data_IF_396180576731
#
_entry.id   IF_396180576731
#
_cell.length_a   1.000
_cell.length_b   1.000
_cell.length_c   1.000
_cell.angle_alpha   90.00
_cell.angle_beta   90.00
_cell.angle_gamma   90.00
#
_symmetry.space_group_name_H-M   'P 1'
#
loop_
_entity.id
_entity.type
_entity.pdbx_description
1 polymer ?
#
# COMPACT_ATOMS: atom_id res chain seq x y z
N UNK A 1 -20.42 9.53 -27.03
CA UNK A 1 -19.09 8.59 -27.40
C UNK A 1 -18.86 7.54 -26.30
N UNK A 2 -18.41 6.65 -26.50
CA UNK A 2 -18.00 5.26 -25.58
C UNK A 2 -16.40 6.19 -25.28
N UNK A 3 -16.33 6.54 -24.00
CA UNK A 3 -14.77 6.90 -23.88
C UNK A 3 -14.26 5.45 -24.38
N UNK A 4 -12.82 5.10 -25.03
CA UNK A 4 -12.44 3.91 -25.16
C UNK A 4 -11.56 3.73 -23.93
N UNK A 5 -12.09 2.49 -22.76
CA UNK A 5 -11.06 2.74 -21.63
C UNK A 5 -9.97 2.03 -21.87
N UNK A 6 -9.16 2.27 -20.99
CA UNK A 6 -7.30 1.93 -21.35
C UNK A 6 -7.48 0.26 -21.82
N UNK A 7 -6.97 0.00 -22.68
CA UNK A 7 -6.56 -1.36 -23.20
C UNK A 7 -6.53 -2.30 -22.12
N UNK A 8 -5.85 -2.39 -20.67
CA UNK A 8 -5.45 -3.02 -19.27
C UNK A 8 -6.31 -3.45 -18.48
N UNK A 9 -7.77 -2.97 -18.65
CA UNK A 9 -8.94 -3.12 -17.63
C UNK A 9 -9.86 -3.59 -18.31
N UNK A 10 -10.37 -4.70 -17.26
CA UNK A 10 -11.81 -5.41 -17.56
C UNK A 10 -12.70 -5.03 -16.51
N UNK A 11 -14.60 -5.36 -17.18
CA UNK A 11 -15.72 -5.19 -16.12
C UNK A 11 -16.04 -6.48 -16.02
N UNK A 12 -15.21 -7.56 -16.43
CA UNK A 12 -15.55 -8.84 -16.62
C UNK A 12 -15.15 -9.58 -15.47
N UNK A 13 -15.93 -9.43 -14.21
CA UNK A 13 -14.81 -10.00 -12.67
C UNK A 13 -16.20 -10.72 -12.69
N UNK A 14 -14.67 -11.79 -11.50
CA UNK A 14 -15.13 -13.33 -10.99
C UNK A 14 -16.38 -13.02 -10.20
N UNK A 15 -17.34 -13.97 -9.77
CA UNK A 15 -18.37 -13.61 -8.91
C UNK A 15 -17.64 -13.63 -7.51
N UNK A 16 -16.64 -14.36 -6.91
CA UNK A 16 -16.21 -14.05 -5.59
C UNK A 16 -15.38 -13.12 -5.60
N UNK A 17 -14.96 -12.09 -6.73
CA UNK A 17 -13.84 -11.03 -6.69
C UNK A 17 -15.01 -10.01 -7.10
N UNK A 18 -16.78 -9.80 -6.82
CA UNK A 18 -17.49 -8.97 -7.26
C UNK A 18 -17.39 -7.97 -5.93
N UNK A 19 -17.30 -6.95 -6.14
CA UNK A 19 -17.72 -5.37 -4.64
C UNK A 19 -18.25 -4.62 -5.34
N UNK A 20 -17.93 -3.22 -5.52
CA UNK A 20 -18.20 -2.14 -6.18
C UNK A 20 -17.72 -2.07 -7.54
N UNK A 21 -19.00 -1.71 -8.63
CA UNK A 21 -18.64 -1.56 -10.02
C UNK A 21 -17.07 -0.45 -10.15
N UNK A 22 -16.14 -0.49 -10.79
CA UNK A 22 -15.19 0.56 -10.36
C UNK A 22 -15.52 1.74 -11.06
N UNK A 23 -14.97 2.66 -10.76
CA UNK A 23 -15.32 4.33 -11.64
C UNK A 23 -13.57 4.30 -11.73
N UNK A 24 -13.21 4.21 -13.34
CA UNK A 24 -12.38 4.43 -13.93
C UNK A 24 -12.12 5.59 -14.22
N UNK A 25 -13.14 6.28 -13.90
CA UNK A 25 -12.73 8.44 -14.23
C UNK A 25 -12.27 8.64 -12.87
N UNK A 26 -12.17 7.99 -11.20
CA UNK A 26 -11.31 8.12 -9.99
C UNK A 26 -10.31 7.23 -10.34
N UNK A 27 -9.89 6.38 -11.41
CA UNK A 27 -8.52 5.38 -11.24
C UNK A 27 -8.71 4.37 -10.64
N UNK A 28 -9.89 3.66 -10.24
CA UNK A 28 -9.99 2.64 -9.29
C UNK A 28 -9.91 1.16 -10.08
N UNK A 29 -9.08 0.94 -9.60
CA UNK A 29 -8.59 -0.98 -9.52
C UNK A 29 -8.52 -1.76 -8.26
N UNK A 30 -9.07 -2.27 -8.16
CA UNK A 30 -9.75 -3.27 -7.13
C UNK A 30 -8.23 -4.21 -6.69
N UNK A 31 -7.65 -4.58 -5.49
CA UNK A 31 -7.49 -5.86 -5.17
C UNK A 31 -8.64 -7.15 -5.71
N UNK A 32 -7.69 -8.16 -5.92
CA UNK A 32 -8.32 -9.41 -5.98
C UNK A 32 -8.84 -10.09 -4.41
N UNK A 33 -9.60 -11.11 -4.35
CA UNK A 33 -10.58 -11.78 -3.05
C UNK A 33 -8.76 -12.36 -2.21
N UNK A 34 -8.13 -12.86 -2.92
CA UNK A 34 -7.44 -13.42 -2.69
C UNK A 34 -5.77 -12.60 -2.23
N UNK A 35 -5.57 -11.13 -3.06
CA UNK A 35 -4.88 -10.53 -2.47
C UNK A 35 -5.37 -9.88 -0.96
N UNK A 36 -6.68 -9.33 -1.18
CA UNK A 36 -6.97 -8.76 0.45
C UNK A 36 -7.45 -9.55 1.69
N UNK A 37 -7.88 -10.78 1.11
CA UNK A 37 -7.54 -11.71 2.03
C UNK A 37 -6.33 -12.14 2.78
N UNK A 38 -4.89 -12.35 1.96
CA UNK A 38 -3.57 -12.56 2.21
C UNK A 38 -3.20 -11.01 2.97
N UNK A 39 -3.60 -9.58 2.04
CA UNK A 39 -2.88 -8.62 3.06
C UNK A 39 -3.71 -9.01 4.38
N UNK A 40 -5.12 -9.01 4.47
CA UNK A 40 -5.53 -8.51 5.74
C UNK A 40 -4.59 -9.92 6.59
N UNK A 41 -4.36 -11.09 6.05
CA UNK A 41 -3.75 -12.28 7.21
C UNK A 41 -2.75 -11.25 7.84
N UNK A 42 -1.95 -11.04 7.00
CA UNK A 42 -0.55 -10.32 7.45
C UNK A 42 -0.61 -9.34 8.15
N UNK A 43 -1.47 -8.36 8.11
CA UNK A 43 -1.26 -7.61 8.33
C UNK A 43 -2.48 -7.24 10.03
N UNK A 44 -3.16 -8.37 10.40
CA UNK A 44 -4.01 -8.26 11.26
C UNK A 44 -3.28 -8.10 12.22
N UNK A 45 -1.91 -7.86 12.69
CA UNK A 45 -1.51 -7.85 13.87
C UNK A 45 -1.53 -6.05 14.27
N UNK A 46 -1.52 -5.65 13.61
CA UNK A 46 -1.09 -4.36 13.68
C UNK A 46 -2.71 -3.84 14.54
N UNK A 47 -2.80 -2.38 15.62
CA UNK A 47 -4.11 -2.16 16.24
C UNK A 47 -4.76 -1.20 15.63
N UNK A 48 -4.09 -0.38 14.79
CA UNK A 48 -4.96 0.57 14.50
C UNK A 48 -4.27 0.58 12.82
N UNK A 49 -4.42 -0.37 12.07
CA UNK A 49 -4.24 0.34 10.53
C UNK A 49 -5.42 0.74 9.52
N UNK A 50 -4.88 2.04 8.95
CA UNK A 50 -5.36 2.73 8.22
C UNK A 50 -5.38 2.04 6.74
N UNK A 51 -6.49 1.81 5.82
CA UNK A 51 -6.63 1.60 4.45
C UNK A 51 -6.47 3.21 3.57
N UNK A 52 -5.82 3.27 3.40
CA UNK A 52 -5.66 4.68 2.68
C UNK A 52 -6.28 4.22 0.96
N UNK A 53 -7.35 4.84 0.26
CA UNK A 53 -7.42 4.55 -0.78
C UNK A 53 -7.55 2.83 -1.23
N UNK A 54 -7.71 1.74 -0.20
CA UNK A 54 -7.81 0.68 -0.22
C UNK A 54 -9.26 -0.12 0.10
N UNK A 55 -10.76 0.20 -0.42
CA UNK A 55 -11.31 0.05 -0.07
C UNK A 55 -11.66 -1.08 0.01
N UNK A 56 -10.96 -2.37 -0.66
CA UNK A 56 -11.59 -3.54 -0.55
C UNK A 56 -10.97 -4.48 0.66
N UNK A 57 -10.07 -3.48 0.83
CA UNK A 57 -9.06 -4.02 1.84
C UNK A 57 -9.71 -4.16 3.30
N UNK A 58 -10.24 -3.00 3.23
CA UNK A 58 -11.32 -2.25 4.54
C UNK A 58 -12.45 -3.07 4.66
N UNK A 59 -12.53 -3.89 3.45
CA UNK A 59 -14.11 -4.09 3.15
C UNK A 59 -13.77 -5.95 4.20
N UNK A 60 -12.41 -6.47 3.21
CA UNK A 60 -12.28 -7.55 3.94
C UNK A 60 -11.99 -7.52 5.45
N UNK A 61 -11.60 -6.94 6.11
CA UNK A 61 -11.51 -6.67 7.64
C UNK A 61 -13.04 -6.64 8.41
N UNK A 62 -13.60 -5.27 7.82
CA UNK A 62 -14.62 -5.77 8.21
C UNK A 62 -16.20 -7.00 7.95
N UNK A 63 -16.09 -7.83 6.90
CA UNK A 63 -16.12 -9.25 6.63
C UNK A 63 -15.99 -9.77 7.79
N UNK A 64 -14.71 -9.81 8.16
CA UNK A 64 -14.11 -10.49 9.45
C UNK A 64 -14.49 -9.80 11.11
N UNK A 65 -15.38 -8.73 10.76
CA UNK A 65 -15.94 -8.24 12.41
C UNK A 65 -15.02 -7.23 12.88
N UNK A 66 -13.98 -6.50 11.95
CA UNK A 66 -13.00 -6.04 12.63
C UNK A 66 -13.42 -4.91 11.42
N UNK A 67 -13.49 -2.95 12.45
CA UNK A 67 -13.58 -1.82 11.90
C UNK A 67 -12.08 -1.44 11.89
N UNK A 68 -11.80 -0.74 10.49
CA UNK A 68 -10.26 -0.09 10.14
C UNK A 68 -10.96 1.00 9.63
N UNK A 69 -9.81 2.04 9.98
CA UNK A 69 -10.12 3.48 9.28
C UNK A 69 -10.15 3.29 7.42
N UNK A 70 -11.32 3.59 6.79
CA UNK A 70 -11.08 3.79 5.84
C UNK A 70 -10.64 5.01 4.93
N UNK A 71 -9.86 5.94 4.69
CA UNK A 71 -9.81 7.02 4.01
C UNK A 71 -9.49 6.68 2.29
N UNK A 72 -10.91 7.44 1.60
CA UNK A 72 -11.19 7.57 -0.12
C UNK A 72 -11.90 8.73 -0.14
N UNK A 73 -11.40 9.05 -1.30
CA UNK A 73 -12.52 10.08 -1.79
C UNK A 73 -13.80 9.52 -2.43
N UNK A 74 -14.11 8.22 -2.85
CA UNK A 74 -15.06 7.46 -3.15
C UNK A 74 -16.39 7.65 -2.59
N UNK A 75 -17.59 8.69 -2.02
CA UNK A 75 -18.79 8.47 -0.87
C UNK A 75 -19.49 7.25 -1.47
N UNK A 76 -19.14 6.42 -2.57
CA UNK A 76 -19.92 5.04 -2.55
C UNK A 76 -19.72 4.26 -0.80
N UNK A 77 -18.57 4.48 -0.64
CA UNK A 77 -18.25 3.42 0.49
C UNK A 77 -18.32 4.19 2.06
N UNK A 78 -19.06 5.28 1.92
CA UNK A 78 -19.69 5.77 3.25
C UNK A 78 -20.58 5.51 3.97
N UNK A 79 -21.09 4.22 4.13
CA UNK A 79 -21.78 3.41 4.68
C UNK A 79 -21.06 2.25 5.19
N UNK A 80 -19.44 2.12 4.99
CA UNK A 80 -18.89 1.05 5.44
C UNK A 80 -18.17 1.95 7.05
N UNK A 81 -18.49 1.20 8.10
CA UNK A 81 -17.55 1.43 9.31
C UNK A 81 -16.04 1.72 8.83
N UNK A 82 -15.68 2.95 10.12
CA UNK A 82 -14.49 3.61 9.97
C UNK A 82 -14.14 4.65 8.59
N UNK A 83 -15.19 4.46 7.79
CA UNK A 83 -15.03 5.35 6.38
C UNK A 83 -14.63 7.40 6.67
N UNK A 84 -14.02 7.84 6.11
CA UNK A 84 -13.66 9.38 6.13
C UNK A 84 -13.26 9.79 4.65
N UNK A 85 -14.12 10.36 3.58
CA UNK A 85 -13.96 11.16 2.67
C UNK A 85 -12.20 11.71 3.09
N UNK A 86 -11.83 11.46 2.10
CA UNK A 86 -10.05 12.08 1.69
C UNK A 86 -9.72 12.24 0.52
N UNK A 87 -9.49 13.47 0.14
CA UNK A 87 -9.17 13.87 -1.57
C UNK A 87 -7.62 14.05 -1.10
N UNK A 88 -6.84 12.93 -2.36
CA UNK A 88 -4.99 13.04 -2.21
C UNK A 88 -5.08 14.20 -3.34
N UNK A 89 -5.84 15.07 -3.87
CA UNK A 89 -4.90 16.32 -4.52
C UNK A 89 -5.45 17.79 -3.68
N UNK A 90 -5.76 17.02 -2.43
CA UNK A 90 -6.55 18.31 -1.50
C UNK A 90 -6.27 17.67 0.04
N UNK A 91 -4.94 16.92 0.19
CA UNK A 91 -5.20 16.48 1.39
C UNK A 91 -4.68 17.20 2.92
N UNK A 92 -5.89 16.82 3.85
CA UNK A 92 -6.05 17.09 4.94
C UNK A 92 -5.32 16.48 6.18
N UNK A 93 -4.78 17.48 7.26
CA UNK A 93 -4.14 16.23 8.53
C UNK A 93 -5.53 15.32 8.89
N UNK A 94 -5.21 14.24 9.51
CA UNK A 94 -5.90 13.52 10.49
C UNK A 94 -5.44 13.35 11.54
N UNK A 95 -6.53 13.38 12.71
CA UNK A 95 -6.16 13.90 14.07
C UNK A 95 -5.93 12.14 14.91
N UNK A 96 -5.78 11.41 13.73
CA UNK A 96 -5.62 9.87 14.13
C UNK A 96 -4.67 9.51 13.94
N UNK A 97 -4.57 8.17 15.05
CA UNK A 97 -2.62 7.72 14.58
C UNK A 97 -2.29 6.65 14.40
N UNK A 98 -2.21 5.89 13.10
CA UNK A 98 -2.09 4.93 13.05
C UNK A 98 -0.50 4.26 13.16
N UNK A 99 -0.95 3.15 13.02
CA UNK A 99 0.54 2.03 13.42
C UNK A 99 0.94 1.49 12.14
N UNK A 100 -0.13 1.31 11.35
CA UNK A 100 0.23 1.13 10.03
C UNK A 100 -0.86 1.82 8.85
N UNK A 101 -0.20 2.29 7.78
CA UNK A 101 -0.96 3.14 6.12
C UNK A 101 -0.59 1.72 5.09
N UNK A 102 -1.98 1.13 4.95
CA UNK A 102 -2.24 0.56 3.25
C UNK A 102 -2.33 1.76 2.91
N UNK A 103 -1.25 1.54 1.37
CA UNK A 103 -2.10 2.69 0.36
C UNK A 103 -1.50 2.07 -0.92
N UNK A 104 -2.98 2.17 -1.49
CA UNK A 104 -2.72 2.11 -3.37
C UNK A 104 -3.21 3.05 -4.23
N UNK A 105 -2.88 4.62 -3.91
CA UNK A 105 -3.02 5.56 -4.59
C UNK A 105 -3.54 5.31 -6.27
N UNK A 106 -4.27 6.48 -6.88
CA UNK A 106 -3.76 6.78 -8.46
C UNK A 106 -2.71 6.92 -8.83
N UNK A 107 -1.82 5.88 -8.95
CA UNK A 107 -0.91 6.47 -9.47
C UNK A 107 -0.01 8.02 -10.07
N UNK A 108 -0.06 8.66 -9.84
CA UNK A 108 0.43 10.04 -9.90
C UNK A 108 1.69 10.80 -9.73
N UNK A 109 1.73 11.25 -9.44
CA UNK A 109 3.21 11.89 -9.02
C UNK A 109 3.51 11.72 -7.68
N UNK A 110 4.64 11.02 -7.57
CA UNK A 110 5.48 10.32 -5.73
C UNK A 110 5.57 11.67 -5.16
N UNK A 111 5.76 12.86 -5.64
CA UNK A 111 6.22 13.74 -4.35
C UNK A 111 4.55 13.86 -3.92
N UNK A 112 3.52 14.27 -4.95
CA UNK A 112 2.14 14.78 -4.08
C UNK A 112 1.32 13.44 -3.45
N UNK A 113 1.96 12.41 -3.67
CA UNK A 113 1.60 11.03 -3.03
C UNK A 113 2.20 11.24 -1.25
N UNK A 114 3.32 11.20 -1.37
CA UNK A 114 4.35 11.48 -0.37
C UNK A 114 3.38 13.02 0.51
N UNK A 115 2.97 13.99 -0.11
CA UNK A 115 2.16 14.81 0.63
C UNK A 115 1.04 14.42 1.39
N UNK A 116 0.22 13.91 1.21
CA UNK A 116 -0.89 13.34 0.88
C UNK A 116 -0.81 11.99 2.49
N UNK A 117 0.28 11.20 2.03
CA UNK A 117 0.35 10.09 3.05
C UNK A 117 0.80 11.16 4.49
N UNK A 118 1.65 12.08 4.14
CA UNK A 118 2.61 13.14 5.54
C UNK A 118 1.01 13.45 6.49
N UNK A 119 -0.21 13.82 5.81
CA UNK A 119 -1.58 14.22 6.39
C UNK A 119 -1.80 13.10 7.17
N UNK A 120 -1.63 12.13 6.76
CA UNK A 120 -2.46 11.07 7.62
C UNK A 120 -1.48 10.21 8.82
N UNK A 121 -0.04 10.13 8.44
CA UNK A 121 0.55 9.09 8.72
C UNK A 121 2.24 10.38 9.80
N UNK A 122 1.60 11.44 9.48
CA UNK A 122 2.85 11.94 10.23
C UNK A 122 4.38 11.80 9.25
N UNK A 123 5.11 12.10 9.60
CA UNK A 123 6.47 12.73 9.67
C UNK A 123 7.17 10.93 9.69
N UNK A 124 8.19 10.78 8.74
CA UNK A 124 8.76 9.69 9.44
C UNK A 124 9.66 10.07 10.83
N UNK A 125 9.38 9.21 12.29
CA UNK A 125 9.98 9.18 13.22
C UNK A 125 11.15 8.15 13.39
N UNK A 126 12.11 8.09 13.78
CA UNK A 126 13.35 7.10 13.59
C UNK A 126 13.36 6.43 15.17
N UNK A 127 11.95 6.67 16.44
CA UNK A 127 11.82 6.04 17.64
C UNK A 127 10.46 5.24 17.52
N UNK A 128 9.87 5.30 16.27
CA UNK A 128 8.81 4.45 15.86
C UNK A 128 7.97 4.67 14.74
N UNK A 129 8.77 4.29 13.75
CA UNK A 129 7.57 4.61 12.43
C UNK A 129 6.56 3.99 12.49
N UNK A 130 5.60 4.54 11.40
CA UNK A 130 4.41 3.90 11.56
C UNK A 130 4.46 2.93 10.05
N UNK A 131 3.84 1.94 10.24
CA UNK A 131 4.69 1.05 9.10
C UNK A 131 3.57 1.79 7.99
N UNK A 132 4.20 1.21 6.63
CA UNK A 132 3.65 1.81 5.55
C UNK A 132 4.28 0.46 4.25
N UNK A 133 2.69 0.56 3.81
CA UNK A 133 2.73 -0.57 2.24
C UNK A 133 2.13 0.06 1.54
N UNK A 134 3.04 0.30 0.63
CA UNK A 134 2.40 1.10 -0.42
C UNK A 134 2.74 0.83 -2.04
N UNK A 135 1.58 0.68 -2.66
CA UNK A 135 1.40 0.08 -3.90
C UNK A 135 1.81 0.73 -5.30
N UNK A 136 2.37 0.58 -6.08
CA UNK A 136 2.76 1.34 -7.14
C UNK A 136 3.91 0.85 -8.39
N UNK A 137 3.65 1.36 -9.55
CA UNK A 137 4.43 0.78 -10.58
C UNK A 137 5.57 0.36 -10.64
N UNK A 138 6.26 -0.63 -11.09
CA UNK A 138 7.22 -0.60 -11.34
C UNK A 138 8.27 -0.22 -11.73
N UNK A 139 7.51 0.51 -13.25
CA UNK A 139 8.33 1.27 -14.14
C UNK A 139 8.85 3.08 -13.62
N UNK A 140 8.16 3.17 -12.58
CA UNK A 140 8.23 4.43 -11.59
C UNK A 140 9.30 4.01 -10.27
N UNK A 141 9.63 3.03 -9.75
CA UNK A 141 10.42 2.53 -8.75
C UNK A 141 10.87 3.30 -8.34
N UNK A 142 11.78 4.25 -9.18
CA UNK A 142 13.33 5.20 -8.85
C UNK A 142 12.47 6.23 -8.46
N UNK A 143 11.55 6.99 -9.27
CA UNK A 143 10.82 8.03 -8.73
C UNK A 143 10.16 7.76 -7.31
N UNK A 144 9.50 6.81 -6.79
CA UNK A 144 8.86 6.51 -5.65
C UNK A 144 9.92 6.39 -4.69
N UNK A 145 11.37 5.90 -4.57
CA UNK A 145 12.21 5.28 -3.71
C UNK A 145 12.79 7.05 -3.21
N UNK A 146 12.59 7.72 -4.50
CA UNK A 146 13.63 9.35 -4.35
C UNK A 146 12.72 10.19 -3.73
N UNK A 147 11.60 9.91 -4.05
CA UNK A 147 10.15 10.66 -2.97
C UNK A 147 9.87 10.81 -1.76
N UNK A 148 10.04 9.29 -1.71
CA UNK A 148 10.00 8.70 0.42
C UNK A 148 11.44 8.08 0.62
N UNK A 149 11.95 8.39 0.16
CA UNK A 149 13.51 8.03 0.95
C UNK A 149 13.60 8.18 2.23
N UNK A 150 12.95 9.13 3.16
CA UNK A 150 12.97 8.99 4.49
C UNK A 150 11.91 7.69 5.27
N UNK A 151 11.28 7.28 4.34
CA UNK A 151 10.66 6.34 4.77
C UNK A 151 10.75 4.88 4.59
N UNK A 152 12.23 5.04 3.72
CA UNK A 152 12.76 3.64 3.78
C UNK A 152 12.07 2.56 2.77
N UNK A 153 11.34 2.74 2.00
CA UNK A 153 10.98 1.54 1.16
C UNK A 153 11.90 0.95 0.62
N UNK A 154 11.21 -0.24 0.59
CA UNK A 154 11.59 -1.80 0.12
C UNK A 154 10.38 -2.29 -1.25
N UNK A 155 11.06 -2.98 -2.48
CA UNK A 155 10.01 -3.73 -2.60
C UNK A 155 9.82 -5.08 -2.08
N UNK A 156 8.49 -5.51 -1.66
CA UNK A 156 8.47 -6.47 -0.89
C UNK A 156 7.93 -7.72 -1.74
N UNK A 157 8.48 -9.15 -1.24
CA UNK A 157 8.25 -10.37 -2.18
C UNK A 157 6.91 -10.54 -1.70
N UNK A 158 5.77 -9.73 -2.72
CA UNK A 158 4.26 -10.16 -2.32
C UNK A 158 3.37 -9.74 -3.92
N UNK A 159 2.96 -11.25 -4.26
CA UNK A 159 2.20 -10.66 -5.32
C UNK A 159 0.70 -10.36 -5.70
N UNK A 160 0.94 -9.27 -6.17
CA UNK A 160 -0.72 -8.39 -6.48
C UNK A 160 -1.27 -8.79 -7.10
N UNK A 161 -2.86 -9.37 -7.19
CA UNK A 161 -3.30 -9.52 -7.82
C UNK A 161 -4.67 -8.42 -7.64
N UNK A 162 -5.43 -8.00 -8.93
CA UNK A 162 -6.41 -6.93 -9.18
C UNK A 162 -7.78 -8.05 -9.46
N UNK A 163 -8.72 -7.58 -9.22
CA UNK A 163 -10.32 -7.61 -10.01
C UNK A 163 -10.70 -7.36 -11.33
N UNK A 164 -10.31 -6.03 -11.54
CA UNK A 164 -10.46 -5.72 -12.34
C UNK A 164 -9.70 -5.03 -13.78
N UNK A 165 -8.24 -5.94 -13.53
CA UNK A 165 -7.15 -5.31 -14.12
C UNK A 165 -6.70 -6.79 -15.27
N UNK A 166 -6.58 -7.00 -16.06
CA UNK A 166 -6.13 -7.76 -16.55
C UNK A 166 -5.11 -8.62 -16.92
N UNK A 167 -5.22 -10.33 -17.11
CA UNK A 167 -4.28 -11.31 -16.80
C UNK A 167 -3.04 -10.90 -17.18
N UNK A 168 -1.47 -10.41 -16.83
CA UNK A 168 -0.21 -10.09 -17.12
C UNK A 168 -0.14 -8.41 -17.21
N UNK A 169 -1.16 -7.75 -16.53
CA UNK A 169 -0.74 -6.58 -16.10
C UNK A 169 -0.82 -6.25 -14.61
N UNK A 170 -1.16 -7.57 -13.83
CA UNK A 170 -1.08 -7.17 -12.50
C UNK A 170 0.40 -7.09 -12.06
N UNK A 171 1.34 -7.70 -12.85
CA UNK A 171 2.36 -8.14 -12.44
C UNK A 171 3.11 -6.66 -12.79
N UNK A 172 3.00 -5.57 -13.21
CA UNK A 172 3.58 -4.20 -13.58
C UNK A 172 3.37 -3.20 -12.21
N UNK A 173 2.63 -3.77 -11.45
CA UNK A 173 2.89 -3.57 -10.06
C UNK A 173 3.44 -4.15 -8.92
N UNK A 174 3.89 -3.17 -7.91
CA UNK A 174 4.40 -4.22 -6.71
C UNK A 174 4.17 -3.52 -5.29
N UNK A 175 3.95 -3.95 -4.30
CA UNK A 175 3.91 -3.80 -3.39
C UNK A 175 5.16 -3.32 -2.55
N UNK A 176 5.68 -2.43 -2.10
CA UNK A 176 6.50 -1.73 -1.06
C UNK A 176 6.52 -1.24 0.53
N UNK A 177 7.28 -1.43 0.78
CA UNK A 177 7.06 -1.08 2.28
C UNK A 177 8.54 -0.63 3.13
N UNK A 178 8.26 -0.14 4.33
CA UNK A 178 8.88 0.35 4.87
C UNK A 178 9.43 -1.16 6.39
N UNK A 179 8.39 -1.95 6.65
CA UNK A 179 8.75 -3.11 7.32
C UNK A 179 8.81 -4.29 6.81
N UNK A 180 8.98 -5.54 6.67
CA UNK A 180 8.21 -6.72 5.90
C UNK A 180 7.10 -7.09 5.81
N UNK A 181 6.75 -7.92 5.40
CA UNK A 181 5.47 -8.70 5.61
C UNK A 181 5.34 -9.81 6.20
N UNK A 182 4.81 -9.89 7.65
CA UNK A 182 4.94 -11.10 8.36
C UNK A 182 4.44 -12.83 7.27
N UNK A 183 4.90 -13.61 7.46
CA UNK A 183 4.64 -14.98 6.79
C UNK A 183 3.14 -15.11 7.42
N UNK A 184 2.03 -15.55 6.57
CA UNK A 184 2.12 -16.66 5.54
C UNK A 184 1.81 -16.48 4.52
N UNK A 185 2.83 -15.46 3.65
CA UNK A 185 2.31 -15.76 2.02
C UNK A 185 3.06 -16.82 1.96
N UNK A 186 2.89 -17.40 0.46
CA UNK A 186 4.20 -18.31 -0.46
C UNK A 186 4.94 -17.36 -0.89
N UNK A 187 6.61 -17.54 -0.19
CA UNK A 187 7.81 -16.76 -1.03
C UNK A 187 7.45 -16.93 -2.57
N UNK A 188 7.57 -15.74 -2.91
CA UNK A 188 8.27 -15.93 -4.28
C UNK A 188 9.76 -16.10 -4.62
N UNK A 189 9.55 -17.61 -5.06
CA UNK A 189 10.94 -18.45 -5.36
C UNK A 189 11.03 -17.95 -6.74
N UNK A 190 11.82 -16.44 -6.98
CA UNK A 190 12.66 -16.39 -8.22
C UNK A 190 14.37 -15.90 -7.61
N UNK A 191 15.05 -16.40 -8.06
CA UNK A 191 16.41 -15.86 -7.40
C UNK A 191 16.87 -14.28 -7.24
N UNK A 192 15.78 -12.97 -7.42
CA UNK A 192 16.19 -12.01 -6.85
C UNK A 192 16.15 -11.71 -5.48
N UNK A 193 15.29 -12.49 -4.48
CA UNK A 193 14.68 -12.73 -3.23
C UNK A 193 15.93 -12.71 -2.52
N UNK A 194 17.04 -13.19 -2.80
CA UNK A 194 19.01 -13.08 -2.23
C UNK A 194 19.63 -11.70 -2.25
N UNK A 195 19.24 -11.21 -3.07
CA UNK A 195 19.92 -9.48 -3.20
C UNK A 195 18.96 -8.79 -2.25
N UNK A 196 17.41 -8.48 -2.39
CA UNK A 196 16.95 -8.23 -1.38
C UNK A 196 17.51 -8.04 0.08
N UNK A 197 16.91 -9.64 0.02
CA UNK A 197 17.64 -9.84 1.60
C UNK A 197 18.59 -9.08 2.30
N UNK A 198 20.20 -9.66 1.06
CA UNK A 198 21.51 -8.87 1.45
C UNK A 198 21.46 -7.28 1.79
N UNK A 199 20.37 -6.54 0.66
CA UNK A 199 20.63 -5.54 0.49
C UNK A 199 19.70 -5.10 1.96
N UNK A 200 18.75 -5.30 2.86
CA UNK A 200 18.04 -5.13 3.71
C UNK A 200 18.78 -5.56 5.15
N UNK A 201 19.99 -6.43 5.13
CA UNK A 201 20.83 -6.89 6.00
C UNK A 201 22.20 -5.84 6.10
N UNK A 202 22.67 -5.34 4.86
CA UNK A 202 23.53 -4.41 4.95
C UNK A 202 23.62 -3.04 5.55
N UNK A 203 21.96 -2.63 5.13
CA UNK A 203 21.48 -1.30 5.86
C UNK A 203 21.47 -1.86 7.06
N UNK A 204 20.62 -2.86 7.76
CA UNK A 204 20.69 -2.60 9.13
C UNK A 204 22.13 -2.64 9.95
N UNK A 205 23.13 -3.40 8.91
CA UNK A 205 24.66 -3.47 10.08
C UNK A 205 25.39 -2.22 9.95
N UNK A 206 25.29 -1.17 9.04
CA UNK A 206 25.45 0.25 8.07
C UNK A 206 25.05 1.29 9.34
N UNK A 207 23.86 0.72 10.21
CA UNK A 207 23.17 1.79 10.84
C UNK A 207 24.10 1.31 12.58
N UNK A 208 24.48 0.26 13.13
CA UNK A 208 24.78 -0.01 14.34
C UNK A 208 26.73 0.43 14.23
N UNK A 209 27.18 -0.47 13.28
CA UNK A 209 28.54 0.37 12.39
C UNK A 209 28.95 1.67 12.84
N UNK A 210 27.68 2.88 12.75
CA UNK A 210 28.04 4.37 12.79
C UNK A 210 27.82 4.89 14.34
N UNK A 211 27.26 4.33 14.70
CA UNK A 211 26.87 4.83 16.44
C UNK A 211 28.15 4.81 17.42
N UNK A 212 28.93 3.34 17.27
CA UNK A 212 30.19 2.96 17.74
C UNK A 212 31.35 3.79 17.81
N UNK A 213 31.64 4.80 16.81
CA UNK A 213 32.53 5.78 16.70
C UNK A 213 32.74 7.31 17.14
N UNK A 214 31.51 7.35 17.60
CA UNK A 214 31.22 8.92 18.04
C UNK A 214 31.82 9.30 19.58
N UNK A 215 32.30 8.38 20.35
CA UNK A 215 32.72 8.68 21.50
C UNK A 215 33.64 7.97 22.01
N UNK A 216 34.89 9.39 21.30
CA UNK A 216 36.20 9.04 21.74
C UNK A 216 37.16 10.22 21.27
N UNK A 217 36.77 11.04 21.25
CA UNK A 217 38.25 12.79 21.26
C UNK A 217 37.46 13.76 21.13
#
# INVERSE_FOLDING_TARGET
MKACLPTWFTLDVAEADRFVTPDFTLGQFFYSAETVRLLADCLDHFTNPCCLCTPRLAYEWHQRGREVRLLDYDRRFSSMPGYRPFDLLRPQPTTERFDAVIFDPIFSDATRLRRALEMVAGQPDADTPTALYMTFPKEREAELLSAFGAWRLAPLPFRLGYNNVRPGHADTFQLYGNRPLPSPYPAVTDKADDANRAAMNRATSAQTSGSAERVKK
#
